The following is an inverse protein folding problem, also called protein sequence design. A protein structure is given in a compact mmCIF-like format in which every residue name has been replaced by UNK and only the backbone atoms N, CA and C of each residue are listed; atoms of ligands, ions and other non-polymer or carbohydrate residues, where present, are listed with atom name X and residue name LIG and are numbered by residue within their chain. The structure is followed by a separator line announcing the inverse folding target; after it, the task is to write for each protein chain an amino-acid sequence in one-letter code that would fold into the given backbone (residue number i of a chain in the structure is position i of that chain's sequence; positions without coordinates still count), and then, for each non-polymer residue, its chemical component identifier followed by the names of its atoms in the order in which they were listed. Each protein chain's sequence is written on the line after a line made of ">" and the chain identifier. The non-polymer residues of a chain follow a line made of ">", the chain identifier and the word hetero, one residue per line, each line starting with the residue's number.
data_IF_840690125491
#
_entry.id   IF_840690125491
#
_cell.length_a   1.000
_cell.length_b   1.000
_cell.length_c   1.000
_cell.angle_alpha   90.00
_cell.angle_beta   90.00
_cell.angle_gamma   90.00
#
_symmetry.space_group_name_H-M   'P 1'
#
loop_
_entity.id
_entity.type
_entity.pdbx_description
1 polymer ?
#
# COMPACT_ATOMS: atom_id res chain seq x y z
N UNK A 1 15.93 -50.29 -31.00
CA UNK A 1 16.23 -49.47 -32.22
C UNK A 1 15.10 -48.52 -32.00
N UNK A 2 15.03 -47.04 -31.29
CA UNK A 2 16.08 -46.14 -32.70
C UNK A 2 16.98 -45.08 -31.66
N UNK A 3 17.61 -45.44 -31.31
CA UNK A 3 19.02 -44.10 -31.77
C UNK A 3 18.84 -43.17 -30.96
N UNK A 4 19.91 -42.73 -30.17
CA UNK A 4 20.03 -41.35 -29.49
C UNK A 4 21.02 -41.04 -30.27
N UNK A 5 20.86 -39.14 -30.78
CA UNK A 5 21.99 -38.29 -30.88
C UNK A 5 21.46 -36.78 -30.78
N UNK A 6 22.14 -36.12 -30.22
CA UNK A 6 23.41 -35.20 -29.56
C UNK A 6 23.20 -33.71 -30.75
N UNK A 7 23.49 -32.76 -30.11
CA UNK A 7 23.85 -31.54 -29.90
C UNK A 7 24.59 -30.54 -31.26
N UNK A 8 24.12 -29.07 -30.81
CA UNK A 8 25.35 -28.10 -31.26
C UNK A 8 24.73 -27.62 -32.89
N UNK A 9 24.91 -26.30 -32.84
CA UNK A 9 26.00 -25.58 -32.80
C UNK A 9 25.19 -23.99 -32.71
N UNK A 10 26.35 -22.95 -31.83
CA UNK A 10 25.58 -21.70 -32.16
C UNK A 10 26.95 -21.11 -32.92
N UNK A 11 26.78 -20.29 -34.12
CA UNK A 11 27.60 -19.25 -34.65
C UNK A 11 27.05 -18.99 -36.23
N UNK A 12 26.95 -17.63 -36.44
CA UNK A 12 27.06 -16.85 -37.41
C UNK A 12 27.37 -15.40 -37.40
N UNK A 13 28.99 -14.88 -37.07
CA UNK A 13 29.54 -13.85 -36.90
C UNK A 13 29.56 -13.38 -38.58
N UNK A 14 29.64 -12.08 -38.87
CA UNK A 14 30.01 -11.36 -40.03
C UNK A 14 30.60 -9.80 -39.78
N UNK A 15 31.46 -9.88 -40.26
CA UNK A 15 32.58 -8.89 -40.23
C UNK A 15 32.71 -8.19 -41.57
N UNK A 16 33.14 -6.67 -40.94
CA UNK A 16 33.69 -5.55 -41.95
C UNK A 16 34.36 -3.90 -42.12
N UNK A 17 35.17 -4.30 -42.45
CA UNK A 17 36.48 -3.30 -41.85
C UNK A 17 36.11 -1.77 -42.00
N UNK A 18 36.66 -1.13 -41.13
CA UNK A 18 37.64 -0.04 -41.37
C UNK A 18 38.11 1.53 -42.34
N UNK A 19 38.01 2.97 -41.94
CA UNK A 19 39.01 3.78 -42.44
C UNK A 19 38.24 5.03 -43.17
N UNK A 20 38.73 5.99 -42.42
CA UNK A 20 39.09 7.05 -41.68
C UNK A 20 39.44 8.57 -42.23
N UNK A 21 39.07 9.30 -41.84
CA UNK A 21 39.60 11.01 -41.74
C UNK A 21 39.41 11.29 -43.30
N UNK A 22 39.36 12.92 -43.53
CA UNK A 22 39.67 14.20 -42.79
C UNK A 22 39.09 15.40 -43.28
N UNK A 23 38.17 16.26 -42.87
CA UNK A 23 38.96 17.35 -41.62
C UNK A 23 39.03 18.81 -43.03
N UNK A 24 38.14 20.02 -42.60
CA UNK A 24 38.45 21.18 -42.51
C UNK A 24 38.41 22.30 -41.56
N UNK A 25 39.70 22.73 -41.02
CA UNK A 25 39.24 23.80 -39.73
C UNK A 25 38.77 25.18 -40.67
N UNK A 26 38.53 26.43 -39.72
CA UNK A 26 39.32 27.33 -39.16
C UNK A 26 38.96 27.94 -38.09
N UNK A 27 39.85 28.39 -36.83
CA UNK A 27 40.03 29.49 -36.34
C UNK A 27 39.24 30.10 -35.35
N UNK A 28 39.18 29.84 -33.58
CA UNK A 28 40.50 29.98 -33.00
C UNK A 28 39.64 31.32 -32.06
N UNK A 29 39.85 31.96 -30.49
CA UNK A 29 41.07 30.92 -29.41
C UNK A 29 39.86 31.56 -28.28
N UNK A 30 40.86 32.11 -26.95
CA UNK A 30 40.57 30.82 -26.11
C UNK A 30 40.40 31.54 -24.31
N UNK A 31 39.65 30.83 -23.66
CA UNK A 31 40.76 30.36 -21.98
C UNK A 31 39.11 30.09 -20.95
N UNK A 32 39.17 29.14 -20.62
CA UNK A 32 39.89 28.96 -19.21
C UNK A 32 39.01 29.24 -17.79
N UNK A 33 38.14 28.43 -16.98
CA UNK A 33 38.18 28.46 -15.43
C UNK A 33 37.60 27.52 -15.35
N UNK A 34 38.40 26.87 -14.95
CA UNK A 34 38.13 24.90 -13.93
C UNK A 34 38.00 25.60 -12.01
N UNK A 35 37.18 25.54 -11.64
CA UNK A 35 37.19 25.27 -10.28
C UNK A 35 35.91 24.19 -9.73
N UNK A 36 36.10 23.15 -9.12
CA UNK A 36 35.48 22.46 -8.32
C UNK A 36 33.95 22.32 -8.10
N UNK A 37 33.10 21.45 -7.81
CA UNK A 37 32.58 20.19 -6.89
C UNK A 37 31.33 20.82 -6.83
N UNK A 38 30.39 20.04 -6.64
CA UNK A 38 29.37 19.04 -5.73
C UNK A 38 28.38 18.02 -6.66
N UNK A 39 28.96 16.84 -6.54
CA UNK A 39 27.81 15.94 -6.69
C UNK A 39 26.58 16.16 -5.68
N UNK A 40 25.11 16.60 -5.67
CA UNK A 40 24.13 15.58 -5.20
C UNK A 40 22.92 16.56 -5.59
N UNK A 41 22.38 15.69 -7.03
CA UNK A 41 20.86 15.79 -6.89
C UNK A 41 20.00 15.34 -5.65
N UNK A 42 19.98 15.93 -4.80
CA UNK A 42 18.71 15.53 -4.55
C UNK A 42 17.63 15.72 -5.22
N UNK A 43 17.26 14.25 -5.18
CA UNK A 43 15.97 13.78 -5.52
C UNK A 43 15.19 14.27 -4.63
N UNK A 44 14.32 15.15 -4.51
CA UNK A 44 13.58 16.05 -3.61
C UNK A 44 12.46 14.60 -3.12
N UNK A 45 12.66 13.75 -2.63
CA UNK A 45 11.53 12.25 -1.81
C UNK A 45 10.56 13.96 -1.19
N UNK A 46 9.95 14.45 -1.37
CA UNK A 46 8.93 15.57 -1.02
C UNK A 46 8.43 14.74 0.34
N UNK A 47 8.29 15.10 1.30
CA UNK A 47 7.62 14.73 2.41
C UNK A 47 6.33 14.60 1.87
N UNK A 48 5.42 12.95 1.76
CA UNK A 48 4.14 13.16 1.81
C UNK A 48 3.75 12.63 3.16
N UNK A 49 3.02 14.14 3.34
CA UNK A 49 2.60 14.54 4.09
C UNK A 49 1.45 13.54 4.81
N UNK A 50 1.45 13.33 5.96
CA UNK A 50 0.30 12.16 6.81
C UNK A 50 -0.76 12.29 6.12
N UNK A 51 -1.39 11.26 5.32
CA UNK A 51 -2.41 11.69 4.02
C UNK A 51 -3.63 10.92 4.96
N UNK A 52 -3.34 10.29 6.45
CA UNK A 52 -4.49 10.41 7.19
C UNK A 52 -3.95 10.07 8.87
N UNK A 53 -4.23 11.19 9.49
CA UNK A 53 -3.95 11.43 10.80
C UNK A 53 -4.41 10.46 12.04
N UNK A 54 -4.86 9.14 11.41
CA UNK A 54 -5.17 8.13 12.38
C UNK A 54 -6.33 8.62 13.13
N UNK A 55 -7.35 9.39 12.97
CA UNK A 55 -8.72 9.20 13.19
C UNK A 55 -9.23 8.13 13.67
N UNK A 56 -9.35 7.71 14.85
CA UNK A 56 -10.27 6.57 15.41
C UNK A 56 -12.02 7.29 16.20
N UNK A 57 -11.64 8.59 16.17
CA UNK A 57 -13.25 9.78 16.57
C UNK A 57 -13.51 8.84 17.94
N UNK A 58 -14.30 9.44 18.87
CA UNK A 58 -14.96 9.54 19.99
C UNK A 58 -15.84 8.37 19.85
N UNK A 59 -15.52 6.87 19.25
CA UNK A 59 -16.22 5.51 19.45
C UNK A 59 -15.91 4.92 20.96
N UNK A 60 -17.19 4.51 21.65
CA UNK A 60 -17.14 4.06 22.57
C UNK A 60 -18.07 2.13 22.23
N UNK A 61 -17.47 0.98 22.61
CA UNK A 61 -17.35 -0.17 22.79
C UNK A 61 -18.07 -1.06 23.98
N UNK A 62 -19.01 -1.74 23.80
CA UNK A 62 -19.71 -2.48 24.63
C UNK A 62 -18.59 -3.20 25.66
N UNK A 63 -17.69 -3.28 24.96
CA UNK A 63 -16.32 -4.42 25.61
C UNK A 63 -14.89 -3.82 25.09
N UNK A 64 -13.63 -3.72 26.10
CA UNK A 64 -12.42 -3.05 25.85
C UNK A 64 -11.62 -3.93 24.88
N UNK A 65 -12.15 -5.23 24.44
CA UNK A 65 -11.39 -5.72 23.83
C UNK A 65 -11.47 -5.87 22.18
N UNK A 66 -12.84 -5.31 22.02
CA UNK A 66 -13.39 -4.72 20.97
C UNK A 66 -12.93 -3.67 20.38
N UNK A 67 -13.22 -2.23 21.65
CA UNK A 67 -12.58 -1.63 21.47
C UNK A 67 -10.65 -1.31 20.86
N UNK A 68 -10.13 -2.21 21.92
CA UNK A 68 -8.47 -2.68 21.26
C UNK A 68 -8.22 -3.27 19.90
N UNK A 69 -9.19 -4.04 19.44
CA UNK A 69 -8.98 -4.45 17.77
C UNK A 69 -9.80 -3.17 16.67
N UNK A 70 -10.46 -2.80 17.11
CA UNK A 70 -11.02 -1.36 16.42
C UNK A 70 -9.94 -0.23 16.46
N UNK A 71 -9.28 -0.14 17.41
CA UNK A 71 -7.89 0.77 17.33
C UNK A 71 -6.59 0.76 16.42
N UNK A 72 -6.32 -1.02 16.52
CA UNK A 72 -5.50 -1.27 15.40
C UNK A 72 -6.11 -1.62 14.24
N UNK A 73 -7.49 -2.06 14.51
CA UNK A 73 -7.96 -1.89 12.62
C UNK A 73 -7.82 -0.34 11.82
N UNK A 74 -8.28 0.87 12.87
CA UNK A 74 -7.15 2.12 12.63
C UNK A 74 -6.11 2.19 12.53
N UNK A 75 -5.41 1.82 13.18
CA UNK A 75 -3.85 1.93 12.39
C UNK A 75 -3.46 1.41 11.28
N UNK A 76 -4.09 -0.03 10.93
CA UNK A 76 -4.02 -0.77 9.68
C UNK A 76 -4.66 0.21 8.59
N UNK A 77 -5.30 0.44 8.85
CA UNK A 77 -6.77 1.59 7.67
C UNK A 77 -5.28 3.07 7.34
N UNK A 78 -4.84 3.70 8.51
CA UNK A 78 -4.25 4.75 8.51
C UNK A 78 -2.75 3.94 7.78
N UNK A 79 -2.36 3.30 7.74
CA UNK A 79 -0.98 2.58 7.38
C UNK A 79 -1.28 2.57 5.83
N UNK A 80 -2.08 1.83 5.39
CA UNK A 80 -2.38 1.25 3.50
C UNK A 80 -3.06 2.66 3.22
N UNK A 81 -3.83 3.58 3.89
CA UNK A 81 -4.11 5.17 3.23
C UNK A 81 -2.45 5.93 3.05
N UNK A 82 -1.41 5.58 3.81
CA UNK A 82 -0.26 6.19 4.05
C UNK A 82 0.69 5.56 2.89
N UNK A 83 0.48 4.44 2.02
CA UNK A 83 0.88 3.68 1.53
C UNK A 83 2.18 2.79 2.78
N UNK A 84 2.51 2.90 3.60
CA UNK A 84 3.39 2.50 4.73
C UNK A 84 3.51 0.70 4.84
N UNK A 85 3.68 -0.06 4.27
CA UNK A 85 3.58 -1.47 4.13
C UNK A 85 4.64 -1.73 5.67
N UNK A 86 5.15 -1.02 6.13
CA UNK A 86 5.92 -1.93 7.34
C UNK A 86 4.72 -1.32 8.68
N UNK A 87 4.16 -0.16 8.40
CA UNK A 87 3.42 0.08 9.78
C UNK A 87 2.31 -0.88 9.40
N UNK A 88 1.55 -0.82 8.81
CA UNK A 88 0.49 -2.02 7.89
C UNK A 88 0.35 -3.39 8.48
N UNK A 89 1.75 -3.92 8.54
CA UNK A 89 2.34 -5.15 8.83
C UNK A 89 2.53 -5.13 10.66
N UNK A 90 3.31 -3.88 11.53
CA UNK A 90 2.80 -3.85 12.39
C UNK A 90 1.43 -3.60 13.35
N UNK A 91 0.53 -2.73 12.80
CA UNK A 91 -0.90 -2.98 12.81
C UNK A 91 -1.35 -4.41 12.37
N UNK A 92 -1.02 -4.84 11.71
CA UNK A 92 -1.81 -6.35 11.53
C UNK A 92 -1.20 -7.19 12.61
N UNK A 93 -0.15 -7.48 13.34
CA UNK A 93 0.16 -8.30 13.93
C UNK A 93 -0.37 -8.35 15.42
N UNK A 94 -0.28 -6.60 16.07
CA UNK A 94 -1.20 -5.88 17.16
C UNK A 94 -2.46 -6.23 16.71
N UNK A 95 -3.13 -6.09 15.67
CA UNK A 95 -4.40 -6.26 15.81
C UNK A 95 -4.79 -8.10 16.12
N UNK A 96 -4.03 -8.64 15.24
CA UNK A 96 -4.25 -10.31 15.73
C UNK A 96 -3.86 -10.85 17.15
N UNK A 97 -3.21 -9.90 18.09
CA UNK A 97 -2.99 -9.98 19.32
C UNK A 97 -4.33 -9.25 20.00
N UNK A 98 -4.84 -8.66 19.52
CA UNK A 98 -6.90 -7.72 20.09
C UNK A 98 -7.56 -9.05 19.53
N UNK A 99 -7.71 -9.42 18.46
CA UNK A 99 -8.27 -10.28 18.07
C UNK A 99 -8.59 -11.55 18.76
N UNK A 100 -7.40 -11.93 19.19
CA UNK A 100 -7.19 -13.01 20.03
C UNK A 100 -8.27 -13.30 21.42
N UNK A 101 -8.33 -12.06 21.85
CA UNK A 101 -9.66 -11.48 22.76
C UNK A 101 -11.12 -11.64 22.42
N UNK A 102 -11.42 -11.74 21.56
CA UNK A 102 -13.03 -11.13 20.74
C UNK A 102 -13.46 -12.46 20.28
N UNK A 103 -14.95 -12.83 20.69
CA UNK A 103 -15.42 -13.87 20.27
C UNK A 103 -15.67 -13.54 18.77
N UNK A 104 -16.41 -14.63 18.30
CA UNK A 104 -16.48 -14.88 16.69
C UNK A 104 -15.66 -14.15 15.39
N UNK A 105 -14.07 -13.70 16.13
CA UNK A 105 -13.10 -13.03 15.17
C UNK A 105 -12.44 -13.52 13.81
N UNK A 106 -12.63 -14.88 14.13
CA UNK A 106 -11.83 -16.16 12.98
C UNK A 106 -11.65 -15.38 11.62
N UNK A 107 -12.57 -14.91 10.99
CA UNK A 107 -12.48 -13.89 9.77
C UNK A 107 -11.45 -12.94 9.43
N UNK A 108 -11.78 -11.67 10.77
CA UNK A 108 -10.79 -11.15 11.11
C UNK A 108 -9.40 -11.24 10.93
N UNK A 109 -9.36 -12.26 12.01
CA UNK A 109 -8.39 -12.40 12.56
C UNK A 109 -7.13 -13.45 11.34
N UNK A 110 -7.82 -14.11 10.24
CA UNK A 110 -7.03 -14.64 9.15
C UNK A 110 -6.83 -13.58 8.36
N UNK A 111 -7.43 -12.46 8.30
CA UNK A 111 -7.08 -11.45 6.87
C UNK A 111 -5.91 -10.45 8.03
N UNK A 112 -6.27 -10.41 9.08
CA UNK A 112 -5.31 -9.65 9.69
C UNK A 112 -4.01 -10.16 9.45
N UNK A 113 -3.76 -11.84 9.98
CA UNK A 113 -2.26 -12.47 9.43
C UNK A 113 -1.66 -12.20 8.93
N UNK A 114 -3.06 -12.64 7.57
CA UNK A 114 -1.84 -12.01 5.94
C UNK A 114 -1.28 -10.90 5.95
N UNK A 115 -1.97 -9.78 6.34
CA UNK A 115 -1.09 -8.35 6.88
C UNK A 115 -0.50 -8.24 7.41
N UNK A 116 0.10 -8.85 8.39
CA UNK A 116 1.03 -9.16 9.21
C UNK A 116 2.15 -9.97 8.90
N UNK A 117 1.98 -11.12 7.80
CA UNK A 117 2.92 -12.04 7.36
C UNK A 117 3.13 -11.44 6.13
N UNK A 118 2.49 -10.55 5.25
CA UNK A 118 3.00 -9.73 4.01
C UNK A 118 4.15 -8.63 4.01
N UNK A 119 5.00 -8.17 3.19
CA UNK A 119 5.60 -6.94 2.93
C UNK A 119 5.15 -6.48 1.49
N UNK A 120 4.45 -6.31 0.67
CA UNK A 120 4.16 -5.92 0.40
C UNK A 120 2.40 -5.27 -0.33
N UNK A 121 2.58 -3.98 -0.38
CA UNK A 121 1.42 -2.76 0.07
C UNK A 121 0.08 -3.15 -0.84
N UNK A 122 0.69 -4.10 -2.01
CA UNK A 122 -1.10 -4.51 -2.72
C UNK A 122 -1.50 -6.02 -2.00
N UNK A 123 -0.99 -6.57 -1.66
CA UNK A 123 -1.43 -7.88 -1.34
C UNK A 123 -2.15 -7.24 0.08
N UNK A 124 -1.58 -6.61 1.35
CA UNK A 124 -1.77 -6.40 2.38
C UNK A 124 -3.45 -5.54 2.13
N UNK A 125 -3.34 -4.30 1.39
CA UNK A 125 -4.56 -3.67 0.56
C UNK A 125 -6.11 -4.71 0.19
N UNK A 126 -5.77 -6.22 -0.42
CA UNK A 126 -6.18 -6.68 -0.55
C UNK A 126 -6.95 -7.62 0.62
N UNK A 127 -5.94 -8.09 1.74
CA UNK A 127 -6.49 -8.76 2.51
C UNK A 127 -7.02 -8.04 3.71
N UNK A 128 -7.15 -6.29 3.59
CA UNK A 128 -7.83 -5.34 4.26
C UNK A 128 -9.12 -5.43 3.86
N UNK A 129 -9.45 -5.95 2.59
CA UNK A 129 -11.15 -5.95 2.57
C UNK A 129 -11.22 -7.03 3.41
N UNK A 130 -11.01 -8.35 2.80
CA UNK A 130 -11.78 -9.34 3.68
C UNK A 130 -11.58 -8.65 5.52
N UNK A 131 -10.64 -8.09 5.96
CA UNK A 131 -10.51 -7.91 7.29
C UNK A 131 -11.42 -6.51 7.86
N UNK A 132 -11.83 -5.67 6.36
CA UNK A 132 -13.19 -4.67 6.77
C UNK A 132 -14.08 -5.61 7.16
N UNK A 133 -14.37 -6.73 5.99
CA UNK A 133 -16.09 -7.10 6.01
C UNK A 133 -15.72 -8.13 7.87
N UNK A 134 -14.75 -8.45 8.02
CA UNK A 134 -14.64 -9.28 9.18
C UNK A 134 -14.65 -8.17 10.95
N UNK A 135 -14.31 -7.29 10.55
CA UNK A 135 -14.45 -6.00 11.66
C UNK A 135 -16.00 -5.51 11.48
N UNK A 136 -16.46 -5.33 10.67
CA UNK A 136 -17.72 -4.48 10.68
C UNK A 136 -18.95 -5.71 11.07
N UNK A 137 -18.59 -7.14 11.09
CA UNK A 137 -19.24 -7.76 11.91
C UNK A 137 -19.23 -8.17 13.28
N UNK A 138 -17.90 -8.18 13.92
CA UNK A 138 -17.60 -7.56 15.16
C UNK A 138 -18.20 -6.24 15.17
N UNK A 139 -18.22 -5.39 15.17
CA UNK A 139 -18.06 -3.75 15.39
C UNK A 139 -20.10 -3.67 15.32
N UNK A 140 -20.90 -4.45 14.26
CA UNK A 140 -22.26 -3.67 14.24
C UNK A 140 -22.79 -4.11 15.20
N UNK A 141 -22.60 -4.99 16.35
CA UNK A 141 -23.01 -5.21 17.72
C UNK A 141 -22.74 -5.01 18.71
N UNK A 142 -21.13 -4.29 18.72
CA UNK A 142 -20.60 -3.82 20.29
C UNK A 142 -20.68 -2.34 20.13
N UNK A 143 -21.15 -1.25 19.37
CA UNK A 143 -21.02 0.23 19.41
C UNK A 143 -21.78 0.02 20.45
N UNK A 144 -21.18 0.76 21.49
CA UNK A 144 -21.96 1.23 22.90
C UNK A 144 -22.25 2.86 22.75
N UNK A 145 -21.27 3.66 22.28
CA UNK A 145 -21.50 4.85 22.20
C UNK A 145 -20.71 5.50 20.72
N UNK A 146 -21.58 6.35 19.91
CA UNK A 146 -20.31 7.06 18.76
C UNK A 146 -21.27 6.41 17.29
N UNK A 147 -21.34 6.71 16.48
CA UNK A 147 -20.95 6.45 14.92
C UNK A 147 -19.85 5.93 14.03
N UNK A 148 -20.09 4.57 13.42
CA UNK A 148 -18.88 4.03 12.20
C UNK A 148 -19.53 4.68 10.65
N UNK A 149 -18.65 4.65 9.79
CA UNK A 149 -19.14 4.86 8.58
C UNK A 149 -18.37 3.97 7.75
N UNK A 150 -19.76 3.30 6.86
CA UNK A 150 -19.32 2.31 6.34
C UNK A 150 -18.81 3.23 4.84
N UNK A 151 -17.68 3.48 4.57
CA UNK A 151 -17.16 4.24 2.78
C UNK A 151 -16.96 2.48 2.13
N UNK A 152 -17.29 3.03 0.81
CA UNK A 152 -16.94 2.22 -0.56
C UNK A 152 -16.17 2.89 -1.81
N UNK A 153 -15.02 2.80 -2.08
CA UNK A 153 -14.66 2.37 -3.44
C UNK A 153 -15.50 1.70 -4.51
N UNK A 154 -16.07 2.46 -5.80
CA UNK A 154 -16.48 1.20 -6.81
C UNK A 154 -15.33 0.38 -7.38
N UNK A 155 -14.16 1.93 -8.14
CA UNK A 155 -12.85 1.62 -8.74
C UNK A 155 -11.93 0.30 -8.10
N UNK A 156 -12.44 0.09 -6.79
CA UNK A 156 -11.31 -0.63 -5.98
C UNK A 156 -10.99 -2.40 -7.23
N UNK A 157 -9.81 -2.94 -6.92
CA UNK A 157 -9.55 -3.99 -7.20
C UNK A 157 -10.20 -4.27 -8.99
N UNK A 158 -9.95 -3.26 -9.93
CA UNK A 158 -10.40 -3.20 -11.25
C UNK A 158 -11.90 -2.93 -11.75
N UNK A 159 -12.70 -2.93 -10.47
CA UNK A 159 -13.90 -2.11 -10.74
C UNK A 159 -14.96 -3.23 -9.68
N UNK A 160 -14.00 -3.93 -9.02
CA UNK A 160 -15.00 -4.79 -8.09
C UNK A 160 -15.47 -4.43 -6.89
N UNK A 161 -15.07 -3.25 -6.92
CA UNK A 161 -14.89 -2.50 -5.40
C UNK A 161 -14.45 -2.77 -4.12
N UNK A 162 -14.40 -2.15 -3.02
CA UNK A 162 -14.16 -2.64 -1.65
C UNK A 162 -15.09 -1.24 -0.65
N UNK A 163 -14.97 -2.02 0.35
CA UNK A 163 -15.58 -1.11 1.33
C UNK A 163 -14.64 -1.52 2.37
N UNK A 164 -14.29 -0.20 3.60
CA UNK A 164 -13.73 -0.51 4.73
C UNK A 164 -14.95 0.67 5.98
N UNK A 165 -14.34 0.81 6.82
CA UNK A 165 -15.11 1.21 8.35
C UNK A 165 -13.72 2.44 8.39
N UNK A 166 -15.17 3.78 9.01
CA UNK A 166 -13.96 4.77 9.26
C UNK A 166 -14.73 5.75 10.23
N UNK A 167 -13.72 6.54 11.15
CA UNK A 167 -14.58 7.00 12.34
C UNK A 167 -14.81 8.48 11.70
N UNK A 168 -14.66 8.91 10.28
CA UNK A 168 -14.76 10.40 9.74
C UNK A 168 -15.64 9.77 8.28
N UNK A 169 -16.68 11.02 8.22
CA UNK A 169 -17.11 11.23 6.57
C UNK A 169 -16.28 11.38 5.59
N UNK A 170 -14.79 11.72 6.12
CA UNK A 170 -14.27 12.35 5.17
C UNK A 170 -13.55 10.87 4.45
N UNK A 171 -13.42 11.18 3.31
CA UNK A 171 -12.89 9.75 2.27
C UNK A 171 -11.57 9.95 2.23
N UNK A 172 -10.83 8.94 2.84
CA UNK A 172 -9.30 8.36 2.30
C UNK A 172 -9.11 6.75 2.53
N UNK A 173 -9.27 6.57 1.39
CA UNK A 173 -9.24 5.36 0.64
C UNK A 173 -7.73 4.65 0.81
N UNK A 174 -8.16 3.51 1.51
CA UNK A 174 -7.11 2.57 1.75
C UNK A 174 -6.06 1.99 0.52
N UNK A 175 -6.96 1.45 -0.49
CA UNK A 175 -7.14 0.39 -1.26
C UNK A 175 -5.77 1.49 -2.39
N UNK A 176 -6.07 2.60 -2.24
CA UNK A 176 -5.16 3.49 -3.40
C UNK A 176 -4.23 4.54 -3.01
N UNK A 177 -3.99 4.70 -1.80
CA UNK A 177 -3.39 5.68 -0.97
C UNK A 177 -3.90 6.99 -2.04
N UNK A 178 -2.61 7.73 -1.78
CA UNK A 178 -2.31 9.18 -2.57
C UNK A 178 -3.08 9.47 -4.22
N UNK A 179 -3.02 7.80 -5.04
CA UNK A 179 -3.32 7.98 -6.13
C UNK A 179 -4.69 8.29 -6.50
N UNK A 180 -5.71 7.63 -5.52
CA UNK A 180 -7.09 7.81 -5.40
C UNK A 180 -7.54 8.37 -4.20
N UNK A 181 -7.26 9.48 -3.10
CA UNK A 181 -7.28 9.15 -1.87
C UNK A 181 -8.66 9.64 -1.55
N UNK A 182 -9.38 10.53 -2.27
CA UNK A 182 -10.91 10.59 -2.35
C UNK A 182 -11.78 10.03 -2.88
N UNK A 183 -10.96 8.59 -3.25
CA UNK A 183 -12.34 7.65 -4.44
C UNK A 183 -13.22 6.74 -3.41
N UNK A 184 -14.78 7.10 -3.38
CA UNK A 184 -15.99 6.83 -2.53
C UNK A 184 -16.81 7.46 -1.94
N UNK A 185 -17.36 6.97 -1.02
CA UNK A 185 -18.99 7.27 -0.69
C UNK A 185 -19.05 7.16 0.72
N UNK A 186 -19.88 7.94 1.41
CA UNK A 186 -20.28 7.19 2.59
C UNK A 186 -21.50 6.12 1.95
N UNK A 187 -21.82 4.74 2.47
CA UNK A 187 -22.66 3.96 1.87
C UNK A 187 -23.34 3.66 2.94
N UNK A 188 -23.08 3.41 4.09
CA UNK A 188 -23.81 3.37 5.48
C UNK A 188 -23.21 3.91 6.94
N UNK A 189 -24.28 3.99 8.07
CA UNK A 189 -23.42 4.52 9.00
C UNK A 189 -24.08 3.52 10.61
N UNK A 190 -23.23 2.91 10.88
CA UNK A 190 -23.81 1.85 11.98
C UNK A 190 -23.69 2.68 13.39
N UNK A 191 -24.36 2.51 14.60
CA UNK A 191 -24.16 2.96 15.95
C UNK A 191 -24.50 1.48 16.62
#
# INVERSE_FOLDING_TARGET
>A
MTIMALAAAFMLASCGETKKEEATEEAGMPMQNEMHQEETGEHDMSMVGNLDDGQSGDIEFSNDAVGSAYQHYMHVKTALVNTNAEEAQSGGKMLVEALGKVENSTKATEAAEKIANSTEINEQRTAFLDLSAGMEEILSGAIASGELYKQYCPMAFDGKGGSWLSASKEIRNPYYGDKMLKCGSVRDTIK
#
